data_IF_582633688586
#
_entry.id   IF_582633688586
#
_cell.length_a   1.000
_cell.length_b   1.000
_cell.length_c   1.000
_cell.angle_alpha   90.00
_cell.angle_beta   90.00
_cell.angle_gamma   90.00
#
_symmetry.space_group_name_H-M   'P 1'
#
loop_
_entity.id
_entity.type
_entity.pdbx_description
1 polymer ?
#
# COMPACT_ATOMS: atom_id res chain seq x y z
N UNK A 1 -8.19 -10.16 2.09
CA UNK A 1 -7.35 -9.17 2.55
C UNK A 1 -7.31 -7.96 1.55
N UNK A 2 -7.48 -6.67 2.48
CA UNK A 2 -7.43 -5.45 1.73
C UNK A 2 -6.31 -4.61 2.39
N UNK A 3 -6.03 -3.36 1.11
CA UNK A 3 -5.03 -2.64 1.76
C UNK A 3 -4.76 -1.94 3.85
N UNK A 4 -6.16 -1.96 3.53
CA UNK A 4 -6.41 -1.46 5.11
C UNK A 4 -5.80 -2.55 6.18
N UNK A 5 -6.60 -3.97 6.11
CA UNK A 5 -6.30 -4.78 6.67
C UNK A 5 -4.14 -5.04 6.19
N UNK A 6 -3.76 -4.85 5.42
CA UNK A 6 -2.01 -5.15 4.99
C UNK A 6 -1.42 -3.86 5.96
N UNK A 7 -1.67 -3.27 6.51
CA UNK A 7 -1.24 -1.76 7.26
C UNK A 7 -1.16 -2.12 8.22
N UNK A 8 -2.67 -2.47 8.94
CA UNK A 8 -2.79 -3.05 10.46
C UNK A 8 -1.82 -3.92 10.47
N UNK A 9 -1.92 -4.80 10.00
CA UNK A 9 -0.98 -5.79 10.27
C UNK A 9 0.42 -5.22 10.44
N UNK A 10 0.77 -4.41 9.37
CA UNK A 10 2.00 -3.94 9.69
C UNK A 10 2.76 -3.38 11.08
N UNK A 11 1.29 -2.38 10.97
CA UNK A 11 1.76 -1.40 11.86
C UNK A 11 1.85 -2.21 13.61
N UNK A 12 1.07 -3.46 13.56
CA UNK A 12 1.02 -4.47 14.44
C UNK A 12 2.42 -5.28 14.59
N UNK A 13 3.00 -5.33 13.95
CA UNK A 13 4.29 -5.62 13.65
C UNK A 13 5.48 -5.44 14.23
N UNK A 14 5.21 -3.83 13.87
CA UNK A 14 6.13 -2.44 14.35
C UNK A 14 6.21 -2.33 15.82
N UNK A 15 4.78 -1.94 16.17
CA UNK A 15 4.32 -1.99 17.79
C UNK A 15 5.00 -3.60 18.80
N UNK A 16 5.88 -4.31 18.54
CA UNK A 16 6.46 -5.00 19.24
C UNK A 16 5.65 -6.91 19.66
N UNK A 17 4.72 -7.06 18.76
CA UNK A 17 4.26 -8.46 18.38
C UNK A 17 5.63 -9.22 18.35
N UNK A 18 6.95 -9.00 17.52
CA UNK A 18 8.13 -9.41 17.55
C UNK A 18 9.08 -9.40 18.54
N UNK A 19 9.51 -10.36 18.85
CA UNK A 19 10.59 -10.48 20.50
C UNK A 19 11.76 -9.86 19.75
N UNK A 20 12.32 -9.54 18.12
CA UNK A 20 13.16 -9.18 17.05
C UNK A 20 13.68 -8.14 17.21
N UNK A 21 13.82 -7.21 18.26
CA UNK A 21 14.03 -5.75 17.69
C UNK A 21 15.23 -5.47 16.76
N UNK A 22 15.23 -6.05 15.76
CA UNK A 22 16.62 -5.53 14.94
C UNK A 22 16.31 -4.35 14.29
N UNK A 23 17.30 -2.94 14.74
CA UNK A 23 16.75 -1.88 13.59
C UNK A 23 16.39 -1.76 12.72
N UNK A 24 17.32 -2.54 11.37
CA UNK A 24 16.97 -3.06 10.28
C UNK A 24 15.52 -3.14 9.62
N UNK A 25 14.84 -3.88 10.49
CA UNK A 25 13.38 -4.57 10.34
C UNK A 25 12.31 -3.34 10.66
N UNK A 26 12.58 -2.33 11.61
CA UNK A 26 11.83 -0.91 11.74
C UNK A 26 11.96 -0.21 10.85
N UNK A 27 12.76 -0.34 9.94
CA UNK A 27 12.92 0.72 8.58
C UNK A 27 12.50 -0.42 7.24
N UNK A 28 12.56 -1.30 7.34
CA UNK A 28 12.08 -2.03 6.67
C UNK A 28 10.32 -2.19 6.60
N UNK A 29 10.11 -2.16 7.87
CA UNK A 29 8.57 -2.07 8.03
C UNK A 29 7.76 -0.73 8.00
N UNK A 30 8.47 0.16 8.19
CA UNK A 30 8.42 1.83 7.80
C UNK A 30 8.61 1.77 6.10
N UNK A 31 9.19 1.34 5.63
CA UNK A 31 8.79 1.50 3.83
C UNK A 31 7.83 0.80 3.42
N UNK A 32 8.04 -0.48 3.65
CA UNK A 32 6.50 -1.35 3.83
C UNK A 32 4.97 -0.53 3.74
N UNK A 33 4.81 -0.05 4.95
CA UNK A 33 3.50 0.95 5.00
C UNK A 33 3.67 2.37 4.20
N UNK A 34 4.70 3.11 3.90
CA UNK A 34 4.83 4.10 3.12
C UNK A 34 4.81 3.83 1.29
N UNK A 35 4.87 2.15 1.17
CA UNK A 35 4.49 1.40 -0.28
C UNK A 35 3.18 1.41 -0.53
N UNK A 36 2.32 0.77 0.89
CA UNK A 36 1.08 0.58 0.91
C UNK A 36 0.03 2.17 0.72
N UNK A 37 0.65 2.47 1.91
CA UNK A 37 -0.11 4.06 1.89
C UNK A 37 -0.22 4.76 0.56
N UNK A 38 1.00 5.01 -0.38
CA UNK A 38 1.24 5.24 -1.73
C UNK A 38 0.45 4.90 -2.21
N UNK A 39 -0.05 2.97 -2.57
CA UNK A 39 -0.90 2.36 -3.36
C UNK A 39 -2.60 2.66 -3.14
N UNK A 40 -2.46 3.08 -1.78
CA UNK A 40 -3.98 3.64 -1.71
C UNK A 40 -4.32 4.98 -2.02
N UNK A 41 -3.65 5.95 -1.77
CA UNK A 41 -3.52 7.27 -2.41
C UNK A 41 -4.16 7.40 -3.41
N UNK A 42 -2.81 6.15 -4.72
CA UNK A 42 -2.76 6.35 -6.15
C UNK A 42 -4.27 5.59 -6.34
N UNK A 43 -4.86 4.78 -5.86
CA UNK A 43 -6.17 4.11 -5.83
C UNK A 43 -7.29 5.14 -5.76
N UNK A 44 -7.39 5.83 -4.42
CA UNK A 44 -8.29 7.01 -4.15
C UNK A 44 -8.16 8.16 -5.52
N UNK A 45 -6.79 8.67 -5.71
CA UNK A 45 -7.07 9.40 -7.15
C UNK A 45 -7.29 9.20 -8.31
N UNK A 46 -7.34 7.61 -8.65
CA UNK A 46 -7.46 7.59 -9.70
C UNK A 46 -8.80 6.57 -10.00
N UNK A 47 -9.35 5.87 -9.02
CA UNK A 47 -11.41 5.19 -8.58
C UNK A 47 -11.98 5.49 -9.58
N UNK A 48 -11.91 7.05 -9.63
CA UNK A 48 -12.87 7.57 -11.42
C UNK A 48 -12.24 8.05 -12.74
N UNK A 49 -10.78 7.55 -13.12
CA UNK A 49 -10.36 8.08 -14.39
C UNK A 49 -9.31 7.16 -14.71
N UNK A 50 -9.42 5.94 -14.89
CA UNK A 50 -8.78 5.03 -15.79
C UNK A 50 -10.05 4.45 -16.57
N UNK A 51 -10.43 5.56 -17.44
CA UNK A 51 -11.12 4.77 -18.87
C UNK A 51 -10.51 6.16 -19.87
N UNK A 52 -9.57 6.72 -19.59
CA UNK A 52 -8.98 6.77 -20.90
C UNK A 52 -8.32 5.57 -21.59
N UNK A 53 -9.13 5.30 -22.66
CA UNK A 53 -8.87 4.72 -24.16
C UNK A 53 -7.47 4.36 -24.58
N UNK A 54 -6.95 3.59 -24.72
CA UNK A 54 -5.55 3.73 -25.46
C UNK A 54 -5.56 3.87 -26.51
N UNK A 55 -4.44 4.59 -27.30
CA UNK A 55 -4.09 5.02 -29.03
C UNK A 55 -5.03 3.49 -29.67
N UNK A 56 -6.33 3.85 -29.98
CA UNK A 56 -6.21 3.23 -30.84
C UNK A 56 -7.93 1.80 -30.43
N UNK A 57 -8.51 2.10 -29.42
CA UNK A 57 -9.78 1.69 -28.53
C UNK A 57 -11.04 2.52 -29.21
N UNK A 58 -11.76 1.93 -29.43
CA UNK A 58 -13.42 2.96 -29.71
C UNK A 58 -14.05 2.51 -28.32
N UNK A 59 -14.98 3.24 -27.90
CA UNK A 59 -15.71 2.99 -27.43
C UNK A 59 -16.82 2.22 -28.29
N UNK A 60 -17.30 0.72 -27.36
CA UNK A 60 -18.53 0.03 -28.04
C UNK A 60 -19.79 0.64 -27.17
#
# INVERSE_FOLDING_TARGET
>A
MTIDEAIKITESLLDGTYDHRDENMEDALMLGIGALQRIEWYRSKYRGSINELLPGETEE
#
